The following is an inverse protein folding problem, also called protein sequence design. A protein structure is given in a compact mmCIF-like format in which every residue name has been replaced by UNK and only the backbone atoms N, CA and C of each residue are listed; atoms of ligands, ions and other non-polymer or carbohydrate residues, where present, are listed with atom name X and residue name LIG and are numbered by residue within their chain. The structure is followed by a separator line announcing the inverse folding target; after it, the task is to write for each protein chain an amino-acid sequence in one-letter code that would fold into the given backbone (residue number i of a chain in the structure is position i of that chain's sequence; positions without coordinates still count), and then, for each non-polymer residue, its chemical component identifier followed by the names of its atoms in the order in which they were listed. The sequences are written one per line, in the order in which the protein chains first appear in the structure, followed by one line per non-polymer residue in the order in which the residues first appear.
data_IF_571644874457
#
_entry.id   IF_571644874457
#
_cell.length_a   1.000
_cell.length_b   1.000
_cell.length_c   1.000
_cell.angle_alpha   90.00
_cell.angle_beta   90.00
_cell.angle_gamma   90.00
#
_symmetry.space_group_name_H-M   'P 1'
#
loop_
_entity.id
_entity.type
_entity.pdbx_description
1 polymer ?
#
# COMPACT_ATOMS: atom_id res chain seq x y z
N UNK A 1 -11.31 -11.22 16.92
CA UNK A 1 -13.07 -11.10 17.39
C UNK A 1 -12.94 -10.19 18.67
N UNK A 2 -13.20 -9.43 18.77
CA UNK A 2 -13.15 -8.39 19.97
C UNK A 2 -14.27 -9.10 20.87
N UNK A 3 -15.38 -9.44 20.53
CA UNK A 3 -16.55 -10.24 21.68
C UNK A 3 -15.99 -11.81 21.65
N UNK A 4 -15.05 -12.18 20.54
CA UNK A 4 -14.55 -13.75 21.46
C UNK A 4 -13.43 -13.65 22.46
N UNK A 5 -12.89 -12.39 22.74
CA UNK A 5 -11.77 -11.82 23.46
C UNK A 5 -12.18 -11.51 24.76
N UNK A 6 -13.63 -11.45 25.02
CA UNK A 6 -14.34 -10.67 26.88
C UNK A 6 -14.46 -9.47 26.28
N UNK A 7 -14.50 -9.02 25.31
CA UNK A 7 -14.68 -7.09 25.64
C UNK A 7 -16.02 -6.78 24.92
N UNK A 8 -16.52 -5.47 25.51
CA UNK A 8 -17.92 -5.07 25.40
C UNK A 8 -18.10 -4.41 24.35
N UNK A 9 -18.63 -4.80 23.35
CA UNK A 9 -18.33 -3.94 21.68
C UNK A 9 -20.16 -3.71 22.04
N UNK A 10 -20.18 -1.87 21.51
CA UNK A 10 -21.51 -0.67 21.61
C UNK A 10 -21.57 -0.85 20.27
N UNK A 11 -22.83 -1.14 19.25
CA UNK A 11 -22.81 -0.66 18.13
C UNK A 11 -24.20 -0.06 17.77
N UNK A 12 -24.08 1.00 16.71
CA UNK A 12 -25.11 1.46 16.33
C UNK A 12 -26.27 0.84 15.83
N UNK A 13 -27.36 0.67 16.38
CA UNK A 13 -28.53 -0.07 15.70
C UNK A 13 -29.00 -0.32 13.94
N UNK A 14 -28.45 0.70 13.42
CA UNK A 14 -28.35 0.73 11.99
C UNK A 14 -27.45 1.52 11.81
N UNK A 15 -27.15 0.68 10.30
CA UNK A 15 -25.92 1.23 9.57
C UNK A 15 -26.26 2.83 9.10
N UNK A 16 -24.89 3.84 9.67
CA UNK A 16 -24.89 5.26 9.50
C UNK A 16 -24.88 5.18 7.93
N UNK A 17 -25.30 6.05 6.97
CA UNK A 17 -24.92 6.79 5.72
C UNK A 17 -25.07 7.96 6.19
N UNK A 18 -23.88 8.86 5.72
CA UNK A 18 -23.16 9.84 5.84
C UNK A 18 -22.50 10.20 4.69
N UNK A 19 -22.59 11.58 3.66
CA UNK A 19 -21.57 12.29 2.85
C UNK A 19 -20.99 10.98 2.48
N UNK A 20 -21.66 10.19 1.61
CA UNK A 20 -21.01 8.38 0.83
C UNK A 20 -20.39 7.99 1.65
N UNK A 21 -20.29 8.07 2.97
CA UNK A 21 -19.57 6.66 3.73
C UNK A 21 -20.96 5.88 4.14
N UNK A 22 -21.12 5.02 3.92
CA UNK A 22 -21.84 3.75 4.87
C UNK A 22 -21.03 2.77 5.20
N UNK A 23 -21.59 2.46 6.97
CA UNK A 23 -20.82 1.31 8.24
C UNK A 23 -21.28 1.94 9.44
N UNK A 24 -20.64 1.22 9.63
CA UNK A 24 -20.76 1.22 11.31
C UNK A 24 -19.43 1.58 12.21
N UNK A 25 -20.14 2.51 13.61
CA UNK A 25 -18.91 2.82 14.35
C UNK A 25 -19.02 1.53 15.80
N UNK A 26 -17.63 1.37 16.17
CA UNK A 26 -17.75 0.19 17.52
C UNK A 26 -17.06 0.80 18.76
N UNK A 27 -17.52 0.99 19.56
CA UNK A 27 -16.91 1.49 20.66
C UNK A 27 -16.83 -0.33 21.71
N UNK A 28 -15.35 -0.31 21.81
CA UNK A 28 -14.54 -1.68 22.00
C UNK A 28 -13.85 -1.61 23.57
N UNK A 29 -14.64 -1.70 24.37
CA UNK A 29 -14.17 -2.06 26.32
C UNK A 29 -13.62 -2.58 26.57
N UNK A 30 -12.81 -2.85 27.31
CA UNK A 30 -12.44 -4.26 28.04
C UNK A 30 -12.52 -3.54 29.40
N UNK A 31 -13.88 -4.69 29.77
CA UNK A 31 -14.15 -4.77 31.42
C UNK A 31 -13.56 -4.74 32.50
N UNK A 32 -12.16 -5.41 32.12
CA UNK A 32 -11.15 -5.25 33.71
C UNK A 32 -10.33 -4.59 33.76
N UNK A 33 -9.82 -3.40 32.31
CA UNK A 33 -9.36 -2.81 32.50
C UNK A 33 -10.18 -1.12 32.40
N UNK A 34 -10.82 -1.19 31.60
CA UNK A 34 -11.76 -0.04 31.69
C UNK A 34 -11.18 1.03 30.40
N UNK A 35 -10.05 -0.01 29.99
CA UNK A 35 -9.53 0.95 28.25
C UNK A 35 -10.87 0.51 27.58
N UNK A 36 -10.55 1.86 26.42
CA UNK A 36 -12.09 1.70 25.45
C UNK A 36 -11.11 2.07 23.45
N UNK A 37 -11.78 1.45 23.16
CA UNK A 37 -11.20 2.24 21.53
C UNK A 37 -12.58 2.55 20.88
N UNK A 38 -12.42 3.26 19.89
CA UNK A 38 -13.67 3.37 18.97
C UNK A 38 -13.08 3.43 17.63
N UNK A 39 -14.06 2.31 17.09
CA UNK A 39 -13.26 2.03 15.31
C UNK A 39 -14.39 2.76 14.78
N UNK A 40 -13.84 2.94 13.56
CA UNK A 40 -14.70 3.12 12.27
C UNK A 40 -14.68 2.15 11.37
N UNK A 41 -15.77 1.57 10.56
CA UNK A 41 -15.96 0.97 9.74
C UNK A 41 -15.95 1.32 8.29
N UNK A 42 -14.78 0.98 7.68
CA UNK A 42 -14.46 1.50 6.09
C UNK A 42 -13.43 2.18 5.97
N UNK A 43 -11.90 1.61 6.62
CA UNK A 43 -11.07 2.06 6.72
C UNK A 43 -9.86 1.12 5.81
N UNK A 44 -9.41 1.76 4.66
CA UNK A 44 -8.41 1.16 3.77
C UNK A 44 -6.46 0.50 4.73
N UNK A 45 -6.57 -0.42 4.38
CA UNK A 45 -5.46 -0.76 4.80
C UNK A 45 -4.24 -0.22 4.17
N UNK A 46 -3.37 0.05 5.49
CA UNK A 46 -2.76 1.25 5.53
C UNK A 46 -0.80 0.30 5.03
N UNK A 47 -1.45 -0.69 4.91
CA UNK A 47 -0.41 -1.52 4.07
C UNK A 47 -0.15 -1.36 2.82
N UNK A 48 -1.19 -1.13 2.32
CA UNK A 48 -1.51 -0.61 0.90
C UNK A 48 -1.13 0.66 0.32
N UNK A 49 -1.50 1.82 0.80
CA UNK A 49 -0.61 2.99 0.74
C UNK A 49 1.00 3.27 1.14
N UNK A 50 1.12 2.06 1.90
CA UNK A 50 2.96 1.79 2.02
C UNK A 50 3.40 1.68 0.87
N UNK A 51 2.62 0.70 0.56
CA UNK A 51 3.23 -0.38 -0.53
C UNK A 51 3.06 0.49 -1.84
N UNK A 52 1.95 1.49 -2.01
CA UNK A 52 1.94 2.03 -3.33
C UNK A 52 3.12 3.52 -3.46
N UNK A 53 3.27 3.79 -1.99
CA UNK A 53 4.34 4.78 -1.92
C UNK A 53 5.75 4.48 -2.01
N UNK A 54 5.77 3.11 -1.39
CA UNK A 54 6.98 2.11 -2.15
C UNK A 54 7.29 1.85 -3.38
N UNK A 55 6.51 1.50 -4.09
CA UNK A 55 6.25 0.89 -5.77
C UNK A 55 6.97 2.75 -6.68
N UNK A 56 5.99 3.41 -5.76
CA UNK A 56 6.75 4.79 -6.77
C UNK A 56 7.63 5.27 -6.44
N UNK A 57 8.55 5.20 -5.08
CA UNK A 57 9.40 5.51 -5.11
C UNK A 57 10.40 4.60 -6.37
N UNK A 58 10.21 3.65 -6.37
CA UNK A 58 10.98 2.29 -6.96
C UNK A 58 10.70 2.75 -8.45
N UNK A 59 9.89 3.37 -8.97
CA UNK A 59 9.37 3.16 -10.14
C UNK A 59 10.16 4.81 -10.81
N UNK A 60 9.79 5.69 -9.71
CA UNK A 60 10.76 6.89 -9.94
C UNK A 60 12.68 6.93 -9.78
N UNK A 61 12.74 6.14 -9.08
CA UNK A 61 14.42 6.07 -9.31
C UNK A 61 14.66 5.35 -10.86
N UNK A 62 13.77 3.91 -11.26
CA UNK A 62 14.23 3.42 -12.14
C UNK A 62 14.14 4.49 -13.67
N UNK A 63 12.90 5.33 -13.72
CA UNK A 63 12.62 5.94 -14.86
C UNK A 63 13.68 7.40 -14.98
N UNK A 64 14.22 7.65 -13.78
CA UNK A 64 15.53 8.55 -14.08
C UNK A 64 16.31 8.27 -14.69
N UNK A 65 17.03 6.74 -13.92
CA UNK A 65 17.99 5.52 -14.69
C UNK A 65 18.06 6.02 -16.43
N UNK A 66 16.89 6.40 -17.25
CA UNK A 66 16.26 6.37 -18.38
C UNK A 66 16.96 7.53 -19.40
N UNK A 67 16.67 8.49 -18.02
CA UNK A 67 16.68 10.06 -18.84
C UNK A 67 18.69 10.42 -18.92
N UNK A 68 18.89 10.53 -20.27
CA UNK A 68 20.68 11.12 -20.39
C UNK A 68 21.01 11.83 -19.31
N UNK A 69 22.35 11.32 -18.81
CA UNK A 69 22.66 12.45 -18.04
C UNK A 69 21.96 11.64 -16.11
N UNK A 70 20.80 11.16 -16.56
CA UNK A 70 20.52 10.64 -14.84
C UNK A 70 21.64 10.04 -14.32
N UNK A 71 22.76 9.22 -15.02
CA UNK A 71 23.75 8.61 -14.33
C UNK A 71 24.46 9.20 -13.06
N UNK A 72 24.21 10.45 -13.70
CA UNK A 72 25.54 11.45 -12.78
C UNK A 72 24.72 11.96 -11.49
N UNK A 73 23.21 11.82 -11.26
CA UNK A 73 22.13 12.45 -10.66
C UNK A 73 22.13 10.68 -9.66
N UNK A 74 22.55 9.52 -9.86
CA UNK A 74 22.37 8.53 -9.01
C UNK A 74 22.71 8.44 -7.99
N UNK A 75 23.48 9.14 -7.42
CA UNK A 75 23.99 9.31 -5.78
C UNK A 75 22.73 10.15 -4.82
N UNK A 76 22.37 10.80 -5.36
CA UNK A 76 21.38 12.30 -5.13
C UNK A 76 20.14 11.30 -4.93
N UNK A 77 19.67 10.39 -6.42
CA UNK A 77 18.52 9.74 -6.39
C UNK A 77 18.83 8.32 -5.53
N UNK A 78 19.45 7.71 -4.99
CA UNK A 78 20.04 6.64 -4.00
C UNK A 78 19.78 7.27 -2.73
N UNK A 79 20.36 8.01 -2.22
CA UNK A 79 20.29 9.31 -1.04
C UNK A 79 18.56 9.50 -0.86
N UNK A 80 18.16 10.11 -1.67
CA UNK A 80 16.57 10.55 -1.99
C UNK A 80 16.25 9.05 -2.01
N UNK A 81 15.60 8.12 -2.48
CA UNK A 81 15.23 6.55 -1.97
C UNK A 81 15.47 6.09 -0.77
N UNK A 82 16.42 6.39 -0.47
CA UNK A 82 16.93 5.65 1.08
C UNK A 82 15.84 6.65 2.05
N UNK A 83 16.21 7.35 1.87
CA UNK A 83 15.48 8.50 3.10
C UNK A 83 14.02 8.79 3.05
N UNK A 84 13.02 8.07 1.65
CA UNK A 84 11.66 7.96 1.07
C UNK A 84 11.57 6.48 2.57
N UNK A 85 12.56 5.35 2.27
CA UNK A 85 12.09 4.04 2.65
C UNK A 85 12.11 4.27 4.26
N UNK A 86 13.21 4.97 5.08
CA UNK A 86 13.71 5.16 5.97
C UNK A 86 11.82 6.18 6.84
N UNK A 87 11.72 7.26 5.85
CA UNK A 87 10.59 7.51 6.65
C UNK A 87 9.13 6.81 6.41
N UNK A 88 9.22 5.78 5.73
CA UNK A 88 8.10 4.84 5.25
C UNK A 88 8.07 3.84 6.57
N UNK A 89 8.87 3.25 7.48
CA UNK A 89 9.41 3.07 7.96
C UNK A 89 8.74 3.30 9.59
N UNK A 90 9.27 4.45 9.76
CA UNK A 90 9.03 5.46 10.63
C UNK A 90 7.78 5.60 11.05
N UNK A 91 6.67 5.91 9.89
CA UNK A 91 5.29 5.83 9.50
C UNK A 91 4.96 5.00 10.53
N UNK A 92 5.60 3.60 9.75
CA UNK A 92 5.20 2.36 10.59
C UNK A 92 5.05 1.94 11.55
N UNK A 93 6.00 2.45 12.34
CA UNK A 93 6.47 1.98 13.33
C UNK A 93 5.69 3.20 14.67
N UNK A 94 5.33 4.17 13.64
CA UNK A 94 3.97 5.10 14.35
C UNK A 94 2.57 4.53 14.50
N UNK A 95 2.14 3.95 13.27
CA UNK A 95 1.14 4.05 12.34
C UNK A 95 0.10 2.72 12.73
N UNK A 96 1.14 1.26 12.96
CA UNK A 96 0.94 0.07 12.73
C UNK A 96 1.54 -0.67 12.95
N UNK A 97 0.97 -2.03 14.10
CA UNK A 97 1.78 -3.12 15.34
C UNK A 97 2.30 -4.45 13.88
N UNK A 98 1.85 -4.36 12.92
CA UNK A 98 2.51 -5.13 12.18
C UNK A 98 2.11 -4.84 10.29
N UNK A 99 2.60 -5.00 9.32
CA UNK A 99 2.18 -4.33 8.00
C UNK A 99 1.40 -6.08 7.53
N UNK A 100 0.19 -6.01 6.72
CA UNK A 100 -0.32 -6.69 6.25
C UNK A 100 0.66 -6.63 4.86
N UNK A 101 1.51 -7.93 4.52
CA UNK A 101 1.47 -8.20 3.44
C UNK A 101 1.23 -8.58 2.16
N UNK A 102 -0.05 -9.03 2.67
CA UNK A 102 -1.02 -9.29 1.06
C UNK A 102 -1.29 -7.64 0.59
N UNK A 103 -1.74 -6.72 1.70
CA UNK A 103 -2.22 -5.40 1.27
C UNK A 103 -0.98 -4.49 0.77
N UNK A 104 0.09 -4.81 1.52
CA UNK A 104 1.45 -4.13 1.12
C UNK A 104 1.71 -4.51 -0.43
N UNK A 105 1.90 -6.18 -0.75
CA UNK A 105 2.47 -6.42 -2.11
C UNK A 105 1.46 -5.84 -3.35
N UNK A 106 -0.45 -5.84 -3.09
CA UNK A 106 -0.85 -5.92 -3.78
C UNK A 106 -0.42 -3.98 -3.91
N UNK A 107 -0.54 -2.93 -2.98
CA UNK A 107 -0.35 -1.40 -3.25
C UNK A 107 1.05 -1.39 -3.80
N UNK A 108 2.41 -2.18 -3.89
CA UNK A 108 3.64 -1.67 -4.57
C UNK A 108 3.25 -2.69 -6.18
N UNK A 109 2.60 -3.51 -6.17
CA UNK A 109 2.42 -4.21 -7.14
C UNK A 109 1.13 -2.74 -8.35
N UNK A 110 0.52 -2.00 -7.68
CA UNK A 110 -0.58 -1.24 -8.20
C UNK A 110 0.49 -0.55 -8.73
N UNK A 111 1.65 0.49 -8.04
CA UNK A 111 2.28 1.22 -8.00
C UNK A 111 3.54 0.98 -9.30
N UNK A 112 3.85 -0.45 -9.82
CA UNK A 112 5.11 -0.67 -10.45
C UNK A 112 3.93 -0.96 -12.48
N UNK A 113 3.03 -0.39 -12.05
CA UNK A 113 1.44 -0.26 -13.80
C UNK A 113 2.35 0.83 -14.59
N UNK A 114 2.42 2.20 -14.11
CA UNK A 114 2.55 3.10 -15.03
C UNK A 114 4.20 3.00 -15.72
N UNK A 115 5.02 1.76 -14.74
CA UNK A 115 6.66 1.35 -15.34
C UNK A 115 6.36 0.58 -16.30
N UNK A 116 5.31 -0.34 -16.75
CA UNK A 116 5.46 -0.98 -18.04
C UNK A 116 5.14 -0.30 -19.29
N UNK A 117 4.05 0.99 -19.12
CA UNK A 117 3.52 1.95 -20.01
C UNK A 117 5.00 2.95 -20.75
N UNK A 118 5.84 3.16 -19.45
CA UNK A 118 7.23 3.91 -20.12
C UNK A 118 8.14 2.88 -20.71
N UNK A 119 8.03 1.70 -20.45
CA UNK A 119 9.21 0.62 -21.59
C UNK A 119 8.32 0.16 -22.89
N UNK A 120 7.26 0.66 -23.12
CA UNK A 120 7.00 0.43 -24.60
C UNK A 120 7.76 1.99 -25.55
N UNK A 121 8.10 2.72 -25.11
CA UNK A 121 8.95 3.79 -25.57
C UNK A 121 10.09 3.88 -25.85
N UNK A 122 11.13 2.83 -24.89
CA UNK A 122 12.57 2.61 -25.31
C UNK A 122 13.08 1.33 -25.89
N UNK A 123 14.72 1.52 -26.60
CA UNK A 123 15.41 0.80 -27.28
C UNK A 123 15.74 -0.86 -26.28
N UNK A 124 16.26 -1.65 -27.12
CA UNK A 124 15.84 -2.87 -27.22
C UNK A 124 16.78 -3.60 -25.75
N UNK A 125 17.28 -2.99 -25.76
CA UNK A 125 18.58 -3.58 -24.41
C UNK A 125 18.39 -3.33 -22.86
N UNK A 126 17.27 -1.99 -22.81
CA UNK A 126 16.74 -2.33 -21.17
C UNK A 126 15.59 -3.21 -21.29
N UNK A 127 14.79 -3.13 -22.37
CA UNK A 127 13.71 -4.14 -22.41
C UNK A 127 13.99 -5.84 -21.71
N UNK A 128 15.37 -5.93 -22.14
CA UNK A 128 15.39 -6.96 -21.07
C UNK A 128 15.87 -7.69 -19.83
N UNK A 129 16.32 -6.51 -18.87
CA UNK A 129 16.10 -6.48 -17.80
C UNK A 129 15.05 -6.05 -17.19
N UNK A 130 14.30 -4.93 -17.39
CA UNK A 130 13.10 -4.70 -16.67
C UNK A 130 11.32 -6.09 -17.31
N UNK A 131 12.11 -6.40 -18.60
CA UNK A 131 11.35 -7.34 -18.97
C UNK A 131 11.38 -8.63 -17.92
N UNK A 132 12.70 -8.81 -17.41
CA UNK A 132 12.87 -9.44 -16.50
C UNK A 132 12.12 -9.73 -14.83
N UNK A 133 11.91 -8.34 -14.68
CA UNK A 133 11.44 -8.11 -13.42
C UNK A 133 9.66 -7.84 -13.59
N UNK A 134 8.99 -7.99 -14.27
CA UNK A 134 7.55 -7.48 -14.54
C UNK A 134 7.52 -9.53 -15.24
N UNK A 135 8.14 -9.82 -15.72
CA UNK A 135 7.48 -11.69 -16.19
C UNK A 135 7.61 -12.61 -14.99
N UNK A 136 8.30 -11.84 -13.86
CA UNK A 136 8.95 -12.59 -12.74
C UNK A 136 7.18 -12.33 -11.79
N UNK A 137 6.31 -11.47 -11.83
CA UNK A 137 5.02 -10.77 -11.08
C UNK A 137 4.34 -10.97 -12.01
N UNK A 138 2.57 -11.90 -11.94
CA UNK A 138 1.59 -12.22 -12.57
C UNK A 138 1.22 -10.87 -13.08
N UNK A 139 1.34 -9.85 -13.77
CA UNK A 139 0.86 -8.87 -14.59
C UNK A 139 -0.36 -8.91 -14.81
N UNK A 140 -1.38 -10.07 -14.86
CA UNK A 140 -2.60 -9.82 -14.61
C UNK A 140 -3.01 -9.70 -13.49
N UNK A 141 -2.95 -9.84 -12.48
CA UNK A 141 -3.34 -10.12 -11.18
C UNK A 141 -3.38 -8.18 -10.78
N UNK A 142 -1.60 -8.21 -10.86
CA UNK A 142 -1.90 -6.31 -11.17
C UNK A 142 -2.48 -4.93 -11.16
N UNK A 143 -2.63 -5.50 -12.69
CA UNK A 143 -3.54 -4.62 -13.67
C UNK A 143 -4.91 -4.75 -13.54
N UNK A 144 -5.27 -6.43 -13.54
CA UNK A 144 -7.24 -6.12 -13.31
C UNK A 144 -7.63 -6.68 -12.25
N UNK A 145 -6.84 -6.74 -10.87
CA UNK A 145 -7.43 -7.18 -9.85
C UNK A 145 -8.16 -8.61 -9.62
N UNK A 146 -7.73 -9.32 -10.25
CA UNK A 146 -8.33 -11.06 -10.36
C UNK A 146 -8.38 -11.72 -9.27
N UNK A 147 -8.07 -11.12 -8.36
CA UNK A 147 -8.27 -11.90 -7.02
C UNK A 147 -8.89 -10.70 -5.89
N UNK A 148 -9.49 -9.78 -6.32
CA UNK A 148 -9.89 -8.57 -5.34
C UNK A 148 -9.04 -8.26 -4.16
N UNK A 149 -8.12 -8.14 -4.20
CA UNK A 149 -6.75 -8.12 -3.15
C UNK A 149 -7.16 -6.44 -2.80
N UNK A 150 -7.54 -5.41 -3.91
CA UNK A 150 -7.30 -4.44 -4.02
C UNK A 150 -8.42 -3.80 -3.72
N UNK A 151 -9.65 -4.37 -3.23
CA UNK A 151 -11.25 -3.76 -3.21
C UNK A 151 -11.26 -4.57 -1.59
N UNK A 152 -10.46 -5.65 -1.18
CA UNK A 152 -10.62 -5.76 0.18
C UNK A 152 -9.08 -4.91 1.05
N UNK A 153 -8.40 -4.40 0.54
CA UNK A 153 -7.51 -3.34 1.08
C UNK A 153 -7.93 -2.29 1.30
N UNK A 154 -8.55 -1.70 0.34
CA UNK A 154 -9.66 -0.19 0.34
C UNK A 154 -10.91 -0.06 1.11
N UNK A 155 -11.24 -0.91 1.54
CA UNK A 155 -12.74 -1.22 2.41
C UNK A 155 -12.01 -1.33 3.65
#
# INVERSE_FOLDING_TARGET
NAVNAGKEVTVHEKSINKHGWKGFGYIVIDPETGAGAYLIEGGGNGSYLLGIVAGFALVSFLAALMIPGGVVLLPAMAAGFAIALEGLALVHMLMAKSIDWQCFTAGFLTALTPLTILYTGFGITLKAIVGMLLTAIPIGEAVFDFAGSRTGCMR
#
